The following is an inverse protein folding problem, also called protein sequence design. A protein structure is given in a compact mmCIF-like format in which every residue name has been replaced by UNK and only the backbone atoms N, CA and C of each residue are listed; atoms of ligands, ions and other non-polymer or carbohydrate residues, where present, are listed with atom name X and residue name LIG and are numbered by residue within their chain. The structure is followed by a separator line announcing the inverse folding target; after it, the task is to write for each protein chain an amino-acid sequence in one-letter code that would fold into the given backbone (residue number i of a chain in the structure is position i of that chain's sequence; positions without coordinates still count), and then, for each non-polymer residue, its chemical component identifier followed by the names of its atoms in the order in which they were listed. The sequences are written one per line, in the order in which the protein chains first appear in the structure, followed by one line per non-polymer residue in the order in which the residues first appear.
data_IF_325045396813
#
_entry.id   IF_325045396813
#
_cell.length_a   1.000
_cell.length_b   1.000
_cell.length_c   1.000
_cell.angle_alpha   90.00
_cell.angle_beta   90.00
_cell.angle_gamma   90.00
#
_symmetry.space_group_name_H-M   'P 1'
#
loop_
_entity.id
_entity.type
_entity.pdbx_description
1 polymer ?
#
# COMPACT_ATOMS: atom_id res chain seq x y z
N UNK A 1 11.08 41.79 49.05
CA UNK A 1 10.31 42.00 47.90
C UNK A 1 10.03 40.52 47.31
N UNK A 2 8.24 40.37 47.63
CA UNK A 2 7.77 38.75 47.62
C UNK A 2 6.59 39.46 45.99
N UNK A 3 6.48 39.19 45.06
CA UNK A 3 5.74 38.79 44.16
C UNK A 3 4.75 37.68 43.90
N UNK A 4 3.52 38.61 44.69
CA UNK A 4 2.43 37.35 44.81
C UNK A 4 1.56 37.66 43.19
N UNK A 5 1.79 36.69 42.35
CA UNK A 5 0.56 36.19 41.58
C UNK A 5 -0.80 35.95 41.58
N UNK A 6 -1.86 36.78 41.42
CA UNK A 6 -3.07 36.01 41.82
C UNK A 6 -3.53 35.65 40.23
N UNK A 7 -3.87 34.35 40.74
CA UNK A 7 -4.67 33.49 39.42
C UNK A 7 -6.20 33.87 39.57
N UNK A 8 -6.72 34.51 39.03
CA UNK A 8 -8.13 34.57 38.77
C UNK A 8 -8.26 33.83 37.04
N UNK A 9 -9.26 32.57 38.05
CA UNK A 9 -10.00 32.14 37.48
C UNK A 9 -10.72 32.14 36.09
N UNK A 10 -10.60 31.32 35.54
CA UNK A 10 -11.31 31.23 34.01
C UNK A 10 -12.41 30.53 34.26
N UNK A 11 -13.18 29.96 34.74
CA UNK A 11 -14.80 29.52 34.58
C UNK A 11 -15.19 29.37 32.92
N UNK A 12 -14.25 28.74 32.03
CA UNK A 12 -15.31 28.42 30.92
C UNK A 12 -16.18 27.49 30.89
N UNK A 13 -17.63 28.03 30.64
CA UNK A 13 -18.31 26.97 30.70
C UNK A 13 -18.61 26.11 28.99
N UNK A 14 -18.08 24.98 29.63
CA UNK A 14 -18.24 23.71 28.76
C UNK A 14 -19.63 23.45 28.31
N UNK A 15 -20.08 23.39 27.37
CA UNK A 15 -21.00 23.27 26.98
C UNK A 15 -21.18 22.37 26.48
N UNK A 16 -21.07 20.53 26.68
CA UNK A 16 -21.25 19.69 26.56
C UNK A 16 -22.88 18.90 25.32
N UNK A 17 -22.00 19.25 24.84
CA UNK A 17 -22.66 18.51 23.17
C UNK A 17 -22.39 17.55 23.02
N UNK A 18 -23.31 16.44 24.10
CA UNK A 18 -23.48 15.36 23.64
C UNK A 18 -24.13 15.01 22.16
N UNK A 19 -23.13 14.84 21.08
CA UNK A 19 -23.13 14.47 19.77
C UNK A 19 -23.48 12.64 20.06
N UNK A 20 -24.38 12.19 19.56
CA UNK A 20 -24.96 10.79 19.63
C UNK A 20 -24.02 10.42 18.75
N UNK A 21 -23.36 9.57 18.95
CA UNK A 21 -22.16 8.78 17.83
C UNK A 21 -22.76 7.36 18.25
N UNK A 22 -23.89 7.27 16.72
CA UNK A 22 -24.21 6.20 16.01
C UNK A 22 -23.13 5.36 15.35
N UNK A 23 -22.34 4.44 16.68
CA UNK A 23 -21.74 3.39 16.03
C UNK A 23 -21.86 2.57 15.08
N UNK A 24 -22.13 2.70 13.78
CA UNK A 24 -22.28 2.03 12.53
C UNK A 24 -21.24 1.08 13.15
N UNK A 25 -21.32 0.34 13.93
CA UNK A 25 -20.41 -1.33 13.52
C UNK A 25 -20.61 -1.61 12.40
N UNK A 26 -19.62 -1.21 11.37
CA UNK A 26 -18.94 -2.39 10.67
C UNK A 26 -18.84 -3.30 10.62
N UNK A 27 -19.07 -4.69 11.07
CA UNK A 27 -18.44 -5.57 10.96
C UNK A 27 -17.97 -6.21 9.62
N UNK A 28 -16.56 -5.55 9.80
CA UNK A 28 -15.34 -5.86 8.71
C UNK A 28 -15.34 -7.67 8.59
N UNK A 29 -16.61 -8.03 8.01
CA UNK A 29 -16.64 -9.31 7.79
C UNK A 29 -15.39 -10.02 7.49
N UNK A 30 -13.92 -10.08 8.22
CA UNK A 30 -12.54 -10.51 8.09
C UNK A 30 -13.07 -11.61 7.13
N UNK A 31 -12.32 -11.67 5.62
CA UNK A 31 -12.49 -12.49 4.86
C UNK A 31 -11.43 -13.92 5.68
N UNK A 32 -12.40 -14.86 6.62
CA UNK A 32 -11.39 -15.66 7.39
C UNK A 32 -10.53 -16.92 6.33
N UNK A 33 -9.60 -16.58 6.23
CA UNK A 33 -8.84 -17.35 4.91
C UNK A 33 -9.07 -18.85 5.61
N UNK A 34 -9.27 -19.43 4.71
CA UNK A 34 -9.31 -21.05 5.51
C UNK A 34 -8.33 -21.37 5.42
N UNK A 35 -7.89 -22.46 6.19
CA UNK A 35 -6.87 -23.38 5.95
C UNK A 35 -6.68 -24.20 4.75
N UNK A 36 -5.74 -24.04 3.93
CA UNK A 36 -5.70 -24.75 2.61
C UNK A 36 -5.32 -26.24 2.83
N UNK A 37 -6.46 -27.13 3.16
CA UNK A 37 -6.42 -28.47 2.72
C UNK A 37 -7.19 -28.98 1.60
N UNK A 38 -6.87 -29.99 1.05
CA UNK A 38 -7.30 -30.21 0.05
C UNK A 38 -7.78 -31.82 0.65
N UNK A 39 -9.01 -31.80 0.05
CA UNK A 39 -10.05 -33.35 0.17
C UNK A 39 -10.17 -33.96 -1.32
N UNK A 40 -9.67 -35.36 -1.08
CA UNK A 40 -9.61 -35.49 -2.31
C UNK A 40 -11.01 -36.85 -2.52
N UNK A 41 -12.22 -36.40 -3.37
CA UNK A 41 -13.67 -37.21 -3.46
C UNK A 41 -13.03 -38.73 -3.84
N UNK A 42 -14.23 -39.83 -3.34
CA UNK A 42 -13.82 -41.11 -4.24
C UNK A 42 -14.03 -40.85 -5.72
N UNK A 43 -14.42 -39.93 -6.21
CA UNK A 43 -13.34 -39.92 -7.72
C UNK A 43 -12.55 -39.45 -7.90
N UNK A 44 -11.42 -39.59 -7.29
CA UNK A 44 -10.29 -38.96 -7.19
C UNK A 44 -9.88 -37.22 -7.13
N UNK A 45 -11.02 -36.73 -7.28
CA UNK A 45 -11.33 -35.22 -7.59
C UNK A 45 -10.68 -34.48 -6.27
N UNK A 46 -9.46 -33.76 -6.38
CA UNK A 46 -9.47 -32.69 -5.26
C UNK A 46 -10.44 -31.43 -5.00
N UNK A 47 -10.56 -30.90 -4.00
CA UNK A 47 -11.44 -30.16 -3.49
C UNK A 47 -11.37 -29.40 -2.75
N UNK A 48 -10.89 -27.84 -2.37
CA UNK A 48 -10.97 -27.31 -1.50
C UNK A 48 -11.76 -26.96 -0.62
N UNK A 49 -11.65 -25.73 0.56
CA UNK A 49 -12.15 -25.39 1.35
C UNK A 49 -13.04 -24.16 0.18
N UNK A 50 -14.91 -23.75 1.02
CA UNK A 50 -15.14 -22.88 0.16
C UNK A 50 -15.35 -21.79 1.65
N UNK A 51 -14.80 -20.42 1.30
CA UNK A 51 -14.81 -19.12 2.31
C UNK A 51 -16.18 -18.76 2.79
N UNK A 52 -17.07 -19.16 1.86
CA UNK A 52 -18.72 -18.84 2.18
C UNK A 52 -19.62 -19.78 2.78
N UNK A 53 -18.85 -20.77 3.00
CA UNK A 53 -19.49 -22.02 3.64
C UNK A 53 -18.37 -22.55 4.96
N UNK A 54 -18.03 -21.74 5.89
CA UNK A 54 -17.77 -21.81 7.33
C UNK A 54 -16.15 -23.01 6.75
N UNK A 55 -15.65 -22.36 5.61
CA UNK A 55 -14.53 -23.27 5.38
C UNK A 55 -14.80 -25.05 5.09
N UNK A 56 -16.03 -25.00 4.99
CA UNK A 56 -16.55 -26.63 4.66
C UNK A 56 -15.86 -27.09 3.19
N UNK A 57 -15.62 -28.40 3.12
CA UNK A 57 -15.19 -28.61 1.31
C UNK A 57 -16.29 -28.91 0.13
N UNK A 58 -15.66 -28.60 -0.79
CA UNK A 58 -16.75 -28.25 -1.54
C UNK A 58 -17.62 -29.35 -2.01
N UNK A 59 -18.79 -29.78 -1.91
CA UNK A 59 -19.42 -30.68 -2.19
C UNK A 59 -19.26 -32.07 -3.34
N UNK A 60 -18.55 -33.15 -3.18
CA UNK A 60 -17.91 -33.86 -3.61
C UNK A 60 -19.26 -34.33 -5.24
N UNK A 61 -20.12 -33.77 -5.01
CA UNK A 61 -21.49 -34.18 -6.08
C UNK A 61 -21.86 -33.18 -6.67
N UNK A 62 -20.82 -32.91 -6.96
CA UNK A 62 -21.30 -31.74 -8.55
C UNK A 62 -21.35 -32.36 -9.68
N UNK A 63 -22.73 -32.63 -9.83
CA UNK A 63 -23.51 -33.18 -11.16
C UNK A 63 -23.12 -32.77 -12.16
N UNK A 64 -22.34 -33.10 -13.06
CA UNK A 64 -21.79 -32.93 -14.45
C UNK A 64 -22.68 -31.79 -15.04
N UNK A 65 -23.77 -31.24 -14.89
CA UNK A 65 -24.57 -30.21 -15.50
C UNK A 65 -24.23 -29.01 -15.29
N UNK A 66 -23.25 -28.59 -14.36
CA UNK A 66 -22.99 -27.18 -14.41
C UNK A 66 -21.30 -27.17 -15.11
N UNK A 67 -20.97 -28.43 -15.64
CA UNK A 67 -19.60 -28.22 -16.67
C UNK A 67 -19.98 -28.11 -17.95
N UNK A 68 -20.78 -28.01 -18.66
CA UNK A 68 -21.05 -27.51 -20.06
C UNK A 68 -18.71 -27.40 -20.63
N UNK A 69 -18.04 -28.90 -20.09
CA UNK A 69 -16.85 -28.96 -20.27
C UNK A 69 -17.37 -30.63 -20.91
N UNK A 70 -17.37 -30.82 -22.34
CA UNK A 70 -17.58 -31.96 -23.15
C UNK A 70 -16.03 -33.07 -22.12
N UNK A 71 -16.80 -33.55 -21.59
CA UNK A 71 -16.03 -35.04 -20.77
C UNK A 71 -15.07 -35.60 -21.93
N UNK A 72 -13.76 -35.57 -21.77
CA UNK A 72 -13.14 -36.94 -22.82
C UNK A 72 -13.14 -38.08 -21.44
N UNK A 73 -13.52 -39.36 -21.84
CA UNK A 73 -13.52 -40.14 -21.49
C UNK A 73 -12.67 -40.89 -20.83
N UNK A 74 -11.59 -40.21 -20.89
CA UNK A 74 -10.02 -40.18 -20.37
C UNK A 74 -9.34 -39.72 -19.20
N UNK A 75 -10.40 -40.45 -18.42
CA UNK A 75 -9.53 -40.03 -16.71
C UNK A 75 -8.21 -40.59 -16.68
N UNK A 76 -7.14 -39.94 -16.41
CA UNK A 76 -6.13 -40.35 -15.43
C UNK A 76 -5.91 -41.24 -14.82
N UNK A 77 -6.30 -42.35 -14.94
CA UNK A 77 -6.68 -43.73 -13.85
C UNK A 77 -5.54 -43.89 -12.94
N UNK A 78 -4.21 -43.46 -13.36
CA UNK A 78 -3.12 -43.89 -12.69
C UNK A 78 -2.63 -43.44 -11.90
N UNK A 79 -2.43 -43.76 -10.30
CA UNK A 79 -2.44 -43.35 -9.45
C UNK A 79 -0.20 -42.77 -9.44
N UNK A 80 0.34 -41.67 -8.91
CA UNK A 80 0.29 -40.47 -8.40
C UNK A 80 -0.83 -39.44 -9.59
N UNK A 81 -1.27 -38.86 -8.98
CA UNK A 81 -2.88 -37.82 -9.90
C UNK A 81 -1.75 -36.41 -9.93
N UNK A 82 -0.43 -36.48 -9.04
CA UNK A 82 0.23 -35.18 -9.30
C UNK A 82 1.75 -35.48 -8.35
N UNK A 83 2.67 -34.63 -9.07
CA UNK A 83 4.31 -34.36 -8.72
C UNK A 83 4.13 -33.38 -7.96
N UNK A 84 4.86 -33.97 -6.89
CA UNK A 84 5.93 -32.56 -6.81
C UNK A 84 7.22 -32.41 -7.02
N UNK A 85 7.45 -31.46 -7.69
CA UNK A 85 8.94 -30.84 -8.08
C UNK A 85 9.75 -30.11 -7.47
N UNK A 86 10.85 -30.10 -7.55
CA UNK A 86 12.16 -29.92 -6.73
C UNK A 86 11.88 -28.24 -6.38
N UNK A 87 10.72 -27.60 -6.35
CA UNK A 87 10.79 -26.28 -6.22
C UNK A 87 9.59 -26.06 -4.95
N UNK A 88 9.13 -27.63 -4.55
CA UNK A 88 7.76 -27.80 -3.79
C UNK A 88 6.15 -27.30 -4.61
N UNK A 89 6.43 -27.04 -5.95
CA UNK A 89 5.27 -26.71 -6.23
C UNK A 89 4.93 -28.03 -7.04
N UNK A 90 3.44 -27.95 -7.27
CA UNK A 90 2.48 -29.02 -7.48
C UNK A 90 2.25 -29.59 -8.72
N UNK A 91 2.44 -30.27 -9.18
CA UNK A 91 1.97 -30.45 -11.30
C UNK A 91 1.45 -31.28 -11.36
N UNK A 92 -0.05 -31.40 -12.20
CA UNK A 92 -1.13 -32.54 -12.33
C UNK A 92 -0.90 -33.01 -13.27
N UNK A 93 -1.12 -34.30 -13.74
CA UNK A 93 -1.44 -34.61 -15.14
C UNK A 93 -2.15 -33.41 -16.24
N UNK A 94 -1.47 -33.70 -16.85
CA UNK A 94 -2.30 -33.10 -18.16
C UNK A 94 -2.87 -34.20 -19.38
N UNK A 95 -4.68 -33.84 -19.36
CA UNK A 95 -5.25 -34.76 -19.86
C UNK A 95 -5.27 -34.51 -21.78
N UNK A 96 -4.93 -33.24 -22.31
CA UNK A 96 -4.61 -33.45 -23.18
C UNK A 96 -3.48 -34.38 -23.84
N UNK A 97 -2.41 -34.20 -23.06
CA UNK A 97 -1.19 -35.02 -23.62
C UNK A 97 -0.98 -36.43 -22.78
N UNK A 98 -1.91 -36.77 -22.80
CA UNK A 98 -2.33 -38.67 -22.81
C UNK A 98 -1.50 -38.75 -20.99
N UNK A 99 -2.21 -37.97 -20.35
CA UNK A 99 -2.08 -37.94 -19.07
C UNK A 99 -0.73 -37.90 -18.17
N UNK A 100 0.14 -37.71 -19.20
CA UNK A 100 1.37 -37.06 -18.65
C UNK A 100 1.74 -35.93 -17.72
N UNK A 101 2.54 -36.05 -16.43
CA UNK A 101 2.74 -34.57 -16.03
C UNK A 101 3.04 -33.23 -16.97
N UNK A 102 2.62 -32.15 -16.17
CA UNK A 102 3.48 -30.96 -16.81
C UNK A 102 4.89 -30.76 -16.65
N UNK A 103 5.17 -30.73 -17.47
CA UNK A 103 6.99 -30.02 -16.60
C UNK A 103 7.12 -29.19 -16.09
N UNK A 104 7.27 -29.81 -14.43
CA UNK A 104 7.88 -28.14 -13.76
C UNK A 104 8.47 -27.05 -14.02
N UNK A 105 7.83 -26.26 -13.46
CA UNK A 105 8.53 -24.94 -13.39
C UNK A 105 10.15 -24.57 -13.47
N UNK A 106 10.79 -24.43 -14.05
CA UNK A 106 12.12 -23.69 -13.59
C UNK A 106 12.17 -23.01 -12.69
N UNK A 107 13.14 -23.75 -11.60
CA UNK A 107 13.31 -23.51 -10.23
C UNK A 107 14.81 -23.35 -10.33
N UNK A 108 15.06 -22.47 -9.47
CA UNK A 108 16.92 -22.22 -9.29
C UNK A 108 17.31 -22.92 -7.54
N UNK A 109 17.99 -23.40 -7.79
CA UNK A 109 18.49 -25.01 -6.60
C UNK A 109 18.75 -23.91 -5.32
N UNK A 110 18.12 -23.43 -4.21
CA UNK A 110 18.11 -22.49 -3.19
C UNK A 110 19.38 -20.97 -2.78
N UNK A 111 18.85 -20.66 -3.82
CA UNK A 111 20.00 -19.29 -4.01
C UNK A 111 18.93 -17.82 -3.36
N UNK A 112 19.08 -17.85 -2.47
CA UNK A 112 18.65 -16.35 -1.55
C UNK A 112 19.80 -15.85 -1.32
N UNK A 113 19.58 -14.27 -1.53
CA UNK A 113 20.34 -13.41 -1.26
C UNK A 113 20.11 -12.50 -0.63
N UNK A 114 20.39 -12.12 1.07
CA UNK A 114 20.36 -11.02 1.73
C UNK A 114 20.69 -9.73 0.99
N UNK A 115 19.34 -8.74 0.84
CA UNK A 115 19.83 -7.27 0.29
C UNK A 115 20.18 -6.56 1.62
N UNK A 116 20.96 -5.30 0.94
CA UNK A 116 21.12 -4.07 2.22
C UNK A 116 19.94 -3.66 3.36
N UNK A 117 18.61 -4.19 2.55
CA UNK A 117 17.58 -3.85 3.22
C UNK A 117 17.44 -4.39 4.39
N UNK A 118 17.82 -5.81 4.18
CA UNK A 118 17.05 -7.35 5.03
C UNK A 118 16.53 -7.94 4.18
N UNK A 119 15.84 -7.07 2.96
CA UNK A 119 15.00 -8.12 2.24
C UNK A 119 15.63 -9.58 1.96
N UNK A 120 14.99 -10.84 1.86
CA UNK A 120 15.61 -11.62 0.79
C UNK A 120 14.86 -11.79 -0.47
N UNK A 121 15.90 -11.79 -1.89
CA UNK A 121 15.58 -12.18 -2.24
C UNK A 121 16.11 -13.46 -3.47
N UNK A 122 14.89 -14.18 -4.32
CA UNK A 122 15.08 -15.34 -4.32
C UNK A 122 15.50 -15.51 -5.89
N UNK A 123 16.35 -15.95 -6.32
CA UNK A 123 16.89 -16.16 -8.05
C UNK A 123 15.60 -16.45 -8.67
N UNK A 124 15.72 -15.37 -9.65
CA UNK A 124 14.73 -15.53 -10.77
C UNK A 124 15.20 -16.26 -12.05
N UNK A 125 14.15 -17.48 -12.25
CA UNK A 125 14.51 -18.76 -12.97
C UNK A 125 14.00 -18.23 -14.77
N UNK A 126 13.23 -17.16 -14.63
CA UNK A 126 12.95 -16.22 -16.15
C UNK A 126 14.59 -15.35 -16.42
N UNK A 127 15.38 -15.13 -15.59
CA UNK A 127 16.65 -14.64 -16.09
C UNK A 127 17.98 -15.35 -15.67
N UNK A 128 17.73 -16.71 -16.21
CA UNK A 128 18.51 -17.77 -15.99
C UNK A 128 18.84 -18.31 -14.14
N UNK A 129 18.10 -17.64 -13.44
CA UNK A 129 18.79 -17.82 -12.13
C UNK A 129 19.79 -16.82 -11.64
N UNK A 130 19.82 -15.84 -12.19
CA UNK A 130 19.97 -14.29 -11.55
C UNK A 130 19.28 -13.46 -11.03
N UNK A 131 19.77 -13.35 -9.43
CA UNK A 131 18.80 -11.99 -8.75
C UNK A 131 18.48 -10.90 -8.95
N UNK A 132 16.90 -10.68 -9.31
CA UNK A 132 16.24 -9.37 -9.59
C UNK A 132 17.55 -8.10 -8.72
N UNK A 133 17.73 -7.09 -9.18
CA UNK A 133 18.38 -5.81 -8.25
C UNK A 133 17.76 -5.54 -6.57
N UNK A 134 18.59 -5.47 -5.88
CA UNK A 134 18.23 -5.55 -4.49
C UNK A 134 17.62 -3.87 -4.48
N UNK A 135 15.95 -3.67 -4.18
CA UNK A 135 15.76 -1.92 -3.84
C UNK A 135 17.25 -1.29 -3.24
N UNK A 136 17.52 0.03 -4.04
CA UNK A 136 18.22 0.43 -3.40
C UNK A 136 17.76 1.23 -2.64
N UNK A 137 18.22 0.53 -1.02
CA UNK A 137 18.43 1.11 -0.15
C UNK A 137 18.93 2.66 0.04
N UNK A 138 18.59 3.80 0.83
CA UNK A 138 19.34 5.27 1.55
C UNK A 138 19.64 5.02 2.54
N UNK A 139 20.45 5.51 3.13
CA UNK A 139 20.53 6.22 4.48
C UNK A 139 19.56 6.93 4.75
N UNK A 140 18.70 6.74 5.88
CA UNK A 140 17.81 7.86 6.45
C UNK A 140 17.82 8.94 7.02
N UNK A 141 19.40 9.78 6.44
CA UNK A 141 19.95 10.46 6.93
C UNK A 141 18.85 11.66 6.65
N UNK A 142 19.09 13.01 7.49
CA UNK A 142 18.09 14.51 6.73
C UNK A 142 19.06 15.42 6.50
N UNK A 143 18.95 16.07 5.26
CA UNK A 143 19.84 17.49 4.88
C UNK A 143 18.65 18.42 5.63
N UNK A 144 19.18 19.57 6.13
CA UNK A 144 18.42 20.70 6.48
C UNK A 144 18.76 21.89 5.57
N UNK A 145 17.96 22.52 4.61
CA UNK A 145 18.48 23.32 3.28
C UNK A 145 18.72 24.70 4.11
N UNK A 146 19.72 24.97 3.77
CA UNK A 146 20.28 26.75 4.73
C UNK A 146 18.95 27.90 4.28
N UNK A 147 19.19 27.83 3.51
CA UNK A 147 17.72 29.35 2.68
C UNK A 147 16.51 28.85 3.31
N UNK A 148 16.40 28.02 2.66
CA UNK A 148 14.77 27.79 3.27
C UNK A 148 14.14 26.94 4.32
N UNK A 149 14.93 26.28 4.85
CA UNK A 149 14.85 25.49 6.17
C UNK A 149 14.23 23.86 5.81
N UNK A 150 14.03 23.99 5.05
CA UNK A 150 13.44 22.50 4.05
C UNK A 150 13.75 21.37 4.32
N UNK A 151 13.43 20.82 5.01
CA UNK A 151 14.39 19.27 5.36
C UNK A 151 14.26 18.13 4.21
N UNK A 152 15.10 17.98 3.32
CA UNK A 152 15.67 16.75 2.50
C UNK A 152 15.98 15.60 2.78
N UNK A 153 15.83 14.59 1.95
CA UNK A 153 16.12 13.15 2.23
C UNK A 153 17.07 12.40 0.98
N UNK A 154 17.45 11.50 1.17
CA UNK A 154 18.41 10.85 0.04
C UNK A 154 17.34 10.44 -0.92
N UNK A 155 17.51 10.08 -2.25
CA UNK A 155 16.23 9.57 -3.09
C UNK A 155 17.32 8.54 -3.95
N UNK A 156 16.72 7.28 -3.87
CA UNK A 156 16.79 5.95 -4.72
C UNK A 156 17.21 6.48 -6.12
N UNK A 157 16.19 7.86 -6.40
CA UNK A 157 16.51 8.11 -7.91
C UNK A 157 17.49 8.56 -7.90
N UNK A 158 17.85 9.16 -7.37
CA UNK A 158 19.21 10.38 -7.33
C UNK A 158 20.78 9.25 -7.00
N UNK A 159 20.57 8.02 -7.28
CA UNK A 159 22.02 7.32 -6.24
C UNK A 159 21.81 7.79 -5.21
N UNK A 160 21.20 7.72 -3.98
CA UNK A 160 21.01 7.72 -2.70
C UNK A 160 21.74 9.45 -2.43
N UNK A 161 21.69 10.55 -3.65
CA UNK A 161 21.73 11.67 -3.11
C UNK A 161 20.94 12.34 -2.69
N UNK A 162 21.02 13.65 -1.94
CA UNK A 162 19.79 14.25 -1.37
C UNK A 162 19.09 14.95 -2.24
N UNK A 163 18.11 14.83 -2.32
CA UNK A 163 17.13 15.76 -3.36
C UNK A 163 17.62 17.35 -3.20
N UNK A 164 17.95 17.79 -4.66
CA UNK A 164 18.37 18.90 -4.52
C UNK A 164 17.46 20.14 -3.52
N UNK A 165 17.88 21.50 -2.84
CA UNK A 165 17.15 22.00 -2.09
C UNK A 165 16.45 23.02 -3.22
N UNK A 166 14.69 23.12 -2.64
CA UNK A 166 14.04 24.17 -3.34
C UNK A 166 14.21 24.91 -3.67
N UNK A 167 14.60 26.16 -4.97
CA UNK A 167 14.90 27.45 -4.75
C UNK A 167 14.35 28.29 -3.75
N UNK A 168 15.48 28.88 -3.49
CA UNK A 168 14.81 30.27 -2.79
C UNK A 168 13.69 30.74 -3.17
N UNK A 169 12.42 31.19 -2.91
CA UNK A 169 11.03 31.32 -3.68
C UNK A 169 11.50 33.26 -2.67
N UNK A 170 12.34 33.89 -3.33
CA UNK A 170 12.27 35.62 -3.18
C UNK A 170 11.65 35.94 -3.65
N UNK A 171 10.30 36.65 -3.07
CA UNK A 171 9.36 37.64 -3.85
C UNK A 171 10.03 38.97 -4.03
N UNK A 172 9.81 39.70 -5.35
CA UNK A 172 10.32 40.95 -5.44
C UNK A 172 10.24 41.93 -4.03
N UNK A 173 11.18 42.96 -3.95
CA UNK A 173 10.59 43.96 -2.97
C UNK A 173 9.50 45.16 -3.51
N UNK A 174 9.04 44.95 -4.29
CA UNK A 174 7.71 45.30 -5.08
C UNK A 174 6.75 45.59 -3.61
N UNK A 175 6.03 46.94 -3.32
CA UNK A 175 5.02 46.94 -2.93
C UNK A 175 3.59 47.97 -3.45
N UNK A 176 2.29 47.20 -3.38
CA UNK A 176 1.43 47.62 -3.66
C UNK A 176 0.63 49.12 -2.56
N UNK A 177 0.10 49.93 -3.51
CA UNK A 177 -0.21 50.46 -2.26
C UNK A 177 -1.45 50.39 -2.34
N UNK A 178 -2.42 50.40 -1.29
CA UNK A 178 -3.91 50.22 -1.02
C UNK A 178 -4.88 51.26 -0.68
N UNK A 179 -5.53 51.98 -1.43
CA UNK A 179 -6.23 53.25 -1.33
C UNK A 179 -7.07 53.60 -0.43
N UNK A 180 -7.99 52.63 -0.35
CA UNK A 180 -8.87 52.35 1.00
C UNK A 180 -8.23 52.60 2.52
N UNK A 181 -6.89 51.40 2.54
CA UNK A 181 -6.18 51.79 3.90
C UNK A 181 -5.64 52.64 3.93
N UNK A 182 -5.02 53.26 3.01
CA UNK A 182 -3.44 53.94 2.75
C UNK A 182 -2.26 53.54 3.35
N UNK A 183 -2.25 52.10 3.13
CA UNK A 183 -0.94 51.19 3.40
C UNK A 183 -0.29 50.47 2.15
N UNK A 184 0.68 50.25 2.62
CA UNK A 184 1.46 49.58 1.54
C UNK A 184 1.20 47.95 1.71
N UNK A 185 1.10 47.44 0.61
CA UNK A 185 1.21 45.92 1.25
C UNK A 185 2.49 44.95 0.33
N UNK A 186 3.35 44.40 0.98
CA UNK A 186 4.37 43.88 0.22
C UNK A 186 3.90 42.11 -0.15
N UNK A 187 4.37 41.59 -1.23
CA UNK A 187 4.47 40.03 -1.72
C UNK A 187 4.39 39.48 -0.45
N UNK A 188 3.61 37.87 -0.32
CA UNK A 188 3.54 36.87 0.85
C UNK A 188 4.21 35.79 -0.36
N UNK A 189 5.29 35.22 0.80
CA UNK A 189 5.73 34.05 -0.38
C UNK A 189 4.88 32.53 0.13
N UNK A 190 4.06 33.07 0.94
CA UNK A 190 2.95 31.51 1.23
C UNK A 190 1.85 31.91 0.46
N UNK A 191 1.64 32.75 -0.61
CA UNK A 191 0.76 32.94 -1.47
C UNK A 191 1.14 32.87 -2.98
N UNK A 192 2.33 32.59 -2.86
CA UNK A 192 3.30 31.98 -4.22
C UNK A 192 3.78 33.45 -4.72
N UNK A 193 4.02 34.30 -4.14
CA UNK A 193 4.51 36.11 -4.32
C UNK A 193 3.60 37.10 -4.67
N UNK A 194 2.38 36.94 -4.22
CA UNK A 194 1.28 37.56 -4.73
C UNK A 194 1.04 38.35 -3.58
N UNK A 195 0.43 39.25 -3.88
CA UNK A 195 -0.34 40.57 -2.67
C UNK A 195 -1.99 39.66 -2.12
N UNK A 196 -2.03 40.20 -0.86
CA UNK A 196 -3.07 39.81 -0.19
C UNK A 196 -4.11 40.94 -0.74
N UNK A 197 -5.64 40.58 -1.15
CA UNK A 197 -6.64 41.48 -1.39
C UNK A 197 -6.71 42.62 -0.75
N UNK A 198 -6.81 43.61 -1.39
CA UNK A 198 -6.62 45.68 -0.48
C UNK A 198 -8.30 44.97 0.43
N UNK A 199 -8.01 45.55 1.52
CA UNK A 199 -8.75 45.81 2.09
C UNK A 199 -9.88 46.44 1.81
N UNK A 200 -11.77 46.30 1.37
CA UNK A 200 -12.44 47.53 1.31
C UNK A 200 -13.02 47.87 2.72
N UNK A 201 -13.15 48.83 2.46
CA UNK A 201 -14.02 49.28 3.84
C UNK A 201 -15.12 49.69 3.84
N UNK A 202 -16.14 48.68 4.82
CA UNK A 202 -17.25 48.47 4.83
C UNK A 202 -17.95 49.92 4.87
N UNK A 203 -18.67 50.68 4.24
CA UNK A 203 -19.80 51.56 4.54
C UNK A 203 -20.81 51.59 5.08
N UNK A 204 -20.64 52.16 6.27
CA UNK A 204 -21.59 51.98 7.64
C UNK A 204 -22.30 52.95 7.25
N UNK A 205 -24.29 52.46 6.46
CA UNK A 205 -24.65 53.53 6.66
C UNK A 205 -25.00 53.82 7.46
N UNK A 206 -25.46 55.63 7.96
CA UNK A 206 -25.69 56.24 9.09
C UNK A 206 -26.92 56.16 8.89
#
# INVERSE_FOLDING_TARGET
MGFNFRNDSLRSSMRAILVGMLALSWTTSMCQACVEDWYICPNGRGVGRDPLRNCEHFPCNITSNDAIVPAPNTTCTDDPFFQVCPSGDIVLRDYATNCTFRPCPPFCVNETITCPSGDLKRANPLLNCTFDPCPVMCATDTFTCPQTLTVVRRSAALNCNFTPCPPVVACSTEARYCAATRKFQRRRVDIGCDFDPCPTIKQTST
#
